data_IF_374006829843
#
_entry.id   IF_374006829843
#
_cell.length_a   1.000
_cell.length_b   1.000
_cell.length_c   1.000
_cell.angle_alpha   90.00
_cell.angle_beta   90.00
_cell.angle_gamma   90.00
#
_symmetry.space_group_name_H-M   'P 1'
#
loop_
_entity.id
_entity.type
_entity.pdbx_description
1 polymer ?
#
# COMPACT_ATOMS: atom_id res chain seq x y z
N UNK A 1 -45.69 8.32 12.82
CA UNK A 1 -44.39 6.77 13.32
C UNK A 1 -44.94 6.20 12.30
N UNK A 2 -43.68 6.16 10.92
CA UNK A 2 -43.19 5.70 10.20
C UNK A 2 -42.42 4.15 10.25
N UNK A 3 -43.37 3.28 9.94
CA UNK A 3 -42.62 1.73 10.43
C UNK A 3 -41.16 1.69 9.15
N UNK A 4 -40.16 1.99 9.75
CA UNK A 4 -38.67 1.86 8.80
C UNK A 4 -38.28 0.62 9.59
N UNK A 5 -38.68 -0.26 8.81
CA UNK A 5 -37.94 -1.77 8.92
C UNK A 5 -36.92 -1.75 8.25
N UNK A 6 -35.93 -2.39 9.33
CA UNK A 6 -34.74 -2.12 9.49
C UNK A 6 -34.07 -3.03 8.41
N UNK A 7 -33.01 -2.39 7.53
CA UNK A 7 -32.70 -3.29 5.93
C UNK A 7 -32.45 -4.88 6.60
N UNK A 8 -32.55 -5.42 5.78
CA UNK A 8 -32.51 -7.04 6.30
C UNK A 8 -31.16 -7.14 5.55
N UNK A 9 -29.99 -7.22 6.00
CA UNK A 9 -28.69 -7.75 5.80
C UNK A 9 -28.32 -6.91 4.78
N UNK A 10 -27.18 -5.63 5.12
CA UNK A 10 -26.07 -5.35 4.37
C UNK A 10 -25.12 -5.86 3.85
N UNK A 11 -25.49 -6.72 2.24
CA UNK A 11 -24.54 -7.57 1.51
C UNK A 11 -22.98 -6.98 2.21
N UNK A 12 -22.79 -7.23 2.80
CA UNK A 12 -21.17 -6.86 3.07
C UNK A 12 -20.62 -8.21 2.91
N UNK A 13 -20.23 -7.79 1.12
CA UNK A 13 -19.21 -9.27 0.37
C UNK A 13 -18.18 -8.85 1.02
N UNK A 14 -17.86 -9.87 2.14
CA UNK A 14 -16.85 -10.33 3.24
C UNK A 14 -15.73 -10.86 2.07
N UNK A 15 -15.93 -11.41 1.10
CA UNK A 15 -14.91 -11.67 0.03
C UNK A 15 -13.92 -10.38 -0.73
N UNK A 16 -15.06 -9.42 -1.46
CA UNK A 16 -14.49 -8.21 -1.88
C UNK A 16 -13.27 -7.53 -0.58
N UNK A 17 -13.54 -7.51 0.48
CA UNK A 17 -12.60 -6.65 1.21
C UNK A 17 -11.54 -7.79 1.86
N UNK A 18 -10.96 -8.62 1.21
CA UNK A 18 -9.92 -9.48 1.57
C UNK A 18 -9.21 -9.91 0.65
N UNK A 19 -7.88 -9.97 0.31
CA UNK A 19 -7.12 -10.34 -0.72
C UNK A 19 -7.26 -11.35 -0.87
N UNK A 20 -7.43 -11.48 -2.53
CA UNK A 20 -7.50 -13.48 -2.71
C UNK A 20 -5.66 -14.04 -2.98
N UNK A 21 -6.52 -15.11 -2.28
CA UNK A 21 -5.03 -15.68 -1.20
C UNK A 21 -4.64 -16.85 -1.84
N UNK A 22 -3.48 -17.78 -2.22
CA UNK A 22 -3.26 -18.68 -3.06
C UNK A 22 -2.13 -19.31 -1.57
N UNK A 23 -2.32 -20.10 -0.56
CA UNK A 23 -1.88 -21.24 0.00
C UNK A 23 -0.47 -19.98 1.34
N UNK A 24 -1.83 -18.98 1.15
CA UNK A 24 -0.90 -18.01 2.11
C UNK A 24 -0.16 -16.68 2.02
N UNK A 25 -0.45 -16.60 0.31
CA UNK A 25 0.69 -15.87 -0.38
C UNK A 25 -0.72 -15.17 -1.55
N UNK A 26 -0.78 -13.33 -1.37
CA UNK A 26 -1.24 -12.84 -2.39
C UNK A 26 -1.36 -13.42 -3.80
N UNK A 27 -2.33 -13.38 -4.29
CA UNK A 27 -2.45 -14.31 -5.92
C UNK A 27 -2.01 -13.02 -6.60
N UNK A 28 -2.07 -11.89 -6.85
CA UNK A 28 -0.58 -11.02 -7.75
C UNK A 28 1.01 -10.75 -7.08
N UNK A 29 0.45 -11.06 -6.03
CA UNK A 29 1.66 -10.86 -5.61
C UNK A 29 2.73 -12.26 -6.16
N UNK A 30 1.94 -13.26 -5.66
CA UNK A 30 2.54 -14.61 -6.03
C UNK A 30 3.50 -14.45 -7.22
N UNK A 31 2.02 -14.26 -8.56
CA UNK A 31 2.45 -14.38 -9.74
C UNK A 31 3.49 -13.40 -9.88
N UNK A 32 3.83 -11.86 -9.09
CA UNK A 32 4.89 -10.73 -9.91
C UNK A 32 6.10 -11.51 -9.36
N UNK A 33 6.18 -12.59 -8.16
CA UNK A 33 7.01 -13.28 -7.66
C UNK A 33 7.72 -14.10 -8.82
N UNK A 34 7.13 -14.92 -9.69
CA UNK A 34 6.95 -16.20 -10.36
C UNK A 34 7.79 -15.62 -11.63
N UNK A 35 7.01 -13.95 -12.07
CA UNK A 35 7.31 -13.63 -13.20
C UNK A 35 8.64 -12.66 -13.32
N UNK A 36 9.16 -12.35 -11.93
CA UNK A 36 10.53 -11.53 -12.17
C UNK A 36 11.55 -12.63 -12.01
N UNK A 37 11.08 -13.54 -11.27
CA UNK A 37 12.06 -14.71 -11.07
C UNK A 37 12.67 -15.55 -12.43
N UNK A 38 11.61 -15.71 -12.72
CA UNK A 38 11.80 -16.53 -13.96
C UNK A 38 12.27 -15.63 -15.70
N UNK A 39 12.02 -13.75 -15.46
CA UNK A 39 12.57 -13.45 -16.12
C UNK A 39 14.40 -13.09 -16.06
N UNK A 40 14.54 -12.86 -14.19
CA UNK A 40 15.47 -13.04 -13.75
C UNK A 40 17.00 -13.85 -14.18
N UNK A 41 16.10 -15.27 -13.94
CA UNK A 41 17.00 -16.32 -14.03
C UNK A 41 17.11 -16.48 -16.02
N UNK A 42 15.87 -16.17 -16.76
CA UNK A 42 16.22 -15.96 -18.74
C UNK A 42 17.56 -14.97 -18.48
N UNK A 43 17.59 -13.92 -18.15
CA UNK A 43 18.51 -12.64 -18.28
C UNK A 43 19.45 -13.04 -17.78
N UNK A 44 19.91 -13.52 -16.27
CA UNK A 44 21.10 -14.47 -15.89
C UNK A 44 21.89 -15.10 -16.49
N UNK A 45 20.73 -16.36 -17.12
CA UNK A 45 21.21 -17.31 -17.84
C UNK A 45 21.51 -17.32 -19.31
N UNK A 46 21.07 -15.95 -19.93
CA UNK A 46 21.78 -15.81 -21.53
C UNK A 46 23.15 -15.13 -21.52
N UNK A 47 23.36 -14.05 -20.06
CA UNK A 47 24.40 -13.32 -19.98
C UNK A 47 25.43 -13.96 -19.20
N UNK A 48 25.81 -14.57 -18.54
CA UNK A 48 26.41 -14.67 -17.12
C UNK A 48 26.38 -16.70 -17.16
N UNK A 49 25.71 -17.26 -18.30
CA UNK A 49 25.81 -18.87 -18.46
C UNK A 49 24.74 -19.44 -17.19
N UNK A 50 24.86 -20.73 -17.49
CA UNK A 50 24.57 -21.82 -16.78
C UNK A 50 23.59 -21.48 -15.04
N UNK A 51 24.62 -20.96 -14.35
CA UNK A 51 24.95 -20.23 -13.39
C UNK A 51 23.37 -19.63 -13.02
N UNK A 52 23.26 -18.63 -14.03
CA UNK A 52 22.34 -17.62 -14.15
C UNK A 52 21.05 -18.20 -14.17
N UNK A 53 20.50 -19.61 -13.94
CA UNK A 53 19.36 -20.06 -14.02
C UNK A 53 18.97 -20.64 -12.67
N UNK A 54 19.96 -20.47 -11.65
CA UNK A 54 19.71 -20.23 -9.99
C UNK A 54 19.24 -19.38 -9.78
N UNK A 55 19.27 -18.14 -10.52
CA UNK A 55 18.62 -17.30 -10.24
C UNK A 55 16.64 -16.99 -10.03
N UNK A 56 16.46 -18.06 -11.02
CA UNK A 56 14.91 -18.22 -10.80
C UNK A 56 14.83 -19.05 -9.16
N UNK A 57 15.70 -19.69 -8.84
CA UNK A 57 15.33 -20.52 -7.55
C UNK A 57 15.10 -19.15 -6.73
N UNK A 58 15.42 -17.73 -6.60
CA UNK A 58 15.46 -16.73 -5.35
C UNK A 58 13.92 -16.43 -5.56
N UNK A 59 13.10 -16.85 -6.36
CA UNK A 59 11.57 -16.40 -6.04
C UNK A 59 11.08 -17.60 -5.06
N UNK A 60 11.75 -18.96 -4.63
CA UNK A 60 11.08 -19.81 -3.50
C UNK A 60 11.57 -18.55 -2.38
N UNK A 61 12.63 -18.17 -1.76
CA UNK A 61 12.12 -18.32 -0.20
C UNK A 61 11.71 -16.55 -0.32
N UNK A 62 11.59 -16.10 -1.38
CA UNK A 62 10.78 -14.66 -1.76
C UNK A 62 9.56 -14.64 -1.16
N UNK A 63 9.10 -16.42 -1.89
CA UNK A 63 7.93 -16.10 -1.95
C UNK A 63 7.24 -17.13 -0.35
N UNK A 64 8.25 -17.52 0.66
CA UNK A 64 8.18 -18.23 1.70
C UNK A 64 8.41 -16.69 2.28
N UNK A 65 9.01 -16.04 2.49
CA UNK A 65 9.00 -14.18 3.06
C UNK A 65 7.88 -13.97 2.79
N UNK A 66 7.22 -13.78 1.55
CA UNK A 66 5.63 -13.18 1.92
C UNK A 66 4.48 -13.76 2.33
N UNK A 67 4.81 -15.49 2.31
CA UNK A 67 3.71 -15.90 3.08
C UNK A 67 3.85 -15.88 5.06
N UNK A 68 5.09 -15.82 5.28
CA UNK A 68 5.22 -15.42 6.81
C UNK A 68 4.50 -13.93 7.04
N UNK A 69 4.69 -12.92 6.38
CA UNK A 69 4.05 -11.40 6.39
C UNK A 69 3.10 -11.94 6.36
N UNK A 70 2.31 -12.50 5.38
CA UNK A 70 0.68 -12.47 5.48
C UNK A 70 -0.09 -13.61 6.32
N UNK A 71 0.59 -14.06 6.77
CA UNK A 71 0.42 -14.82 8.30
C UNK A 71 -0.89 -14.58 8.93
N UNK A 72 -0.39 -13.35 9.44
CA UNK A 72 -1.41 -12.55 10.58
C UNK A 72 -2.12 -11.65 10.10
N UNK A 73 -2.24 -10.95 8.81
CA UNK A 73 -2.82 -10.04 7.86
C UNK A 73 -2.83 -10.31 6.62
N UNK A 74 -4.23 -10.24 5.76
CA UNK A 74 -3.41 -10.96 4.19
C UNK A 74 -3.58 -9.11 3.59
N UNK A 75 -3.94 -8.04 4.37
CA UNK A 75 -3.21 -6.54 4.16
C UNK A 75 -1.76 -5.96 4.03
N UNK A 76 -0.83 -7.07 5.13
CA UNK A 76 0.28 -6.88 5.28
C UNK A 76 1.10 -6.19 4.14
N UNK A 77 1.42 -6.80 3.11
CA UNK A 77 1.82 -6.57 1.93
C UNK A 77 1.79 -5.18 1.41
N UNK A 78 0.31 -4.40 1.42
CA UNK A 78 -0.25 -3.35 0.86
C UNK A 78 0.13 -2.10 2.20
N UNK A 79 0.30 -2.35 3.45
CA UNK A 79 0.70 -1.54 4.37
C UNK A 79 2.13 -1.40 3.99
N UNK A 80 2.50 -2.64 3.93
CA UNK A 80 4.74 -2.40 3.59
C UNK A 80 5.05 -1.68 2.62
N UNK A 81 3.97 -1.72 1.65
CA UNK A 81 3.98 -0.52 0.18
C UNK A 81 3.89 0.38 0.50
N UNK A 82 3.09 0.73 1.49
CA UNK A 82 2.74 2.32 1.48
C UNK A 82 4.07 2.79 2.58
N UNK A 83 4.06 2.03 3.40
CA UNK A 83 5.13 2.19 4.40
C UNK A 83 6.62 2.57 3.59
N UNK A 84 7.13 1.71 2.29
CA UNK A 84 7.96 1.71 1.39
C UNK A 84 7.57 3.01 0.72
N UNK A 85 6.67 3.85 0.26
CA UNK A 85 6.40 4.78 -0.44
C UNK A 85 6.69 5.73 0.17
N UNK A 86 6.13 5.61 1.29
CA UNK A 86 6.52 7.17 2.44
C UNK A 86 7.65 7.09 2.87
N UNK A 87 8.47 6.37 3.12
CA UNK A 87 10.16 5.99 3.07
C UNK A 87 10.89 6.80 1.83
N UNK A 88 10.23 6.29 1.07
CA UNK A 88 10.78 7.13 -0.47
C UNK A 88 10.53 8.56 -0.41
N UNK A 89 9.41 8.81 -0.53
CA UNK A 89 9.24 10.69 -0.53
C UNK A 89 9.61 11.21 0.75
N UNK A 90 9.80 10.29 1.80
CA UNK A 90 10.19 11.09 2.66
C UNK A 90 11.71 11.39 1.87
N UNK A 91 12.72 10.71 1.98
CA UNK A 91 14.06 10.89 1.32
C UNK A 91 13.79 11.28 0.52
N UNK A 92 13.07 11.62 -0.74
CA UNK A 92 13.10 12.02 -2.30
C UNK A 92 12.72 13.67 -1.50
N UNK A 93 12.29 14.09 -1.29
CA UNK A 93 11.03 15.05 -1.30
C UNK A 93 12.01 16.29 -0.57
N UNK A 94 13.02 16.27 0.31
CA UNK A 94 13.52 17.06 1.51
C UNK A 94 13.02 17.49 2.51
N UNK A 95 11.31 17.95 2.37
CA UNK A 95 10.54 18.19 2.86
C UNK A 95 10.61 17.64 4.01
N UNK A 96 10.84 16.52 5.00
CA UNK A 96 11.62 15.78 6.03
C UNK A 96 12.42 16.96 6.88
N UNK A 97 13.41 17.07 5.75
CA UNK A 97 13.87 18.26 6.99
C UNK A 97 13.57 19.74 7.15
N UNK A 98 12.73 20.34 6.37
CA UNK A 98 11.59 21.22 6.99
C UNK A 98 10.99 21.07 8.62
N UNK A 99 10.65 19.86 8.68
CA UNK A 99 9.35 19.36 9.61
C UNK A 99 10.73 18.32 10.86
N UNK A 100 11.37 18.52 10.99
CA UNK A 100 12.73 18.08 12.46
C UNK A 100 12.36 16.36 11.98
N UNK A 101 12.99 15.97 10.75
CA UNK A 101 12.87 14.23 10.09
C UNK A 101 11.17 14.00 10.23
N UNK A 102 10.70 14.62 10.40
CA UNK A 102 8.88 14.12 10.22
C UNK A 102 8.74 14.33 8.52
N UNK A 103 7.77 13.26 7.87
CA UNK A 103 7.24 13.61 6.81
C UNK A 103 5.60 14.02 7.03
N UNK A 104 5.84 16.12 7.17
CA UNK A 104 4.59 16.50 7.45
C UNK A 104 3.87 16.96 5.55
N UNK A 105 2.58 16.31 6.06
CA UNK A 105 2.26 16.42 4.98
C UNK A 105 1.09 17.93 5.14
N UNK A 106 1.60 18.77 5.06
CA UNK A 106 0.69 19.99 5.26
C UNK A 106 -0.26 20.16 3.59
N UNK A 107 -1.15 20.43 4.23
CA UNK A 107 -2.15 21.05 3.12
C UNK A 107 -1.52 22.02 2.20
N UNK A 108 -1.03 22.23 0.99
CA UNK A 108 -0.77 23.02 -0.05
C UNK A 108 -1.67 24.11 -0.01
N UNK A 109 -2.96 24.20 0.82
CA UNK A 109 -3.69 25.47 0.46
C UNK A 109 -4.76 25.37 2.11
N UNK A 110 -4.30 25.70 2.68
CA UNK A 110 -4.63 26.04 4.24
C UNK A 110 -4.43 27.26 3.96
N UNK A 111 -5.49 28.10 3.81
CA UNK A 111 -5.42 29.30 4.16
C UNK A 111 -5.67 30.46 2.93
N UNK A 112 -5.29 29.77 2.22
CA UNK A 112 -4.81 30.34 0.37
C UNK A 112 -5.76 31.55 0.04
N UNK A 113 -6.56 30.93 0.16
CA UNK A 113 -8.73 31.73 -0.27
C UNK A 113 -9.22 32.88 1.24
N UNK A 114 -8.40 33.35 1.32
CA UNK A 114 -8.93 34.65 2.49
C UNK A 114 -10.76 34.48 2.90
N UNK A 115 -11.56 34.09 2.16
CA UNK A 115 -12.90 33.17 2.33
C UNK A 115 -12.81 32.60 3.03
N UNK A 116 -12.14 31.39 2.92
CA UNK A 116 -12.59 30.31 3.65
C UNK A 116 -12.03 30.35 5.14
N UNK A 117 -10.91 31.21 5.65
CA UNK A 117 -10.63 31.84 7.11
C UNK A 117 -11.62 32.70 7.24
N UNK A 118 -12.20 33.50 6.78
CA UNK A 118 -13.11 34.66 7.12
C UNK A 118 -14.69 33.63 7.37
N UNK A 119 -14.72 32.72 6.78
CA UNK A 119 -15.79 32.05 7.20
C UNK A 119 -16.61 31.31 8.72
N UNK A 120 -14.94 30.92 9.19
CA UNK A 120 -14.83 30.73 10.50
C UNK A 120 -15.28 31.96 11.18
N UNK A 121 -14.59 33.02 11.16
CA UNK A 121 -14.64 34.41 11.81
C UNK A 121 -16.07 34.66 12.30
N UNK A 122 -16.33 34.35 10.75
CA UNK A 122 -18.04 35.19 10.88
C UNK A 122 -18.86 34.33 11.30
N UNK A 123 -18.83 32.99 11.48
CA UNK A 123 -19.38 32.17 12.44
C UNK A 123 -19.63 32.51 14.23
N UNK A 124 -18.14 32.84 14.47
CA UNK A 124 -17.60 33.36 16.02
C UNK A 124 -18.78 34.42 16.12
N UNK A 125 -18.44 35.44 15.69
CA UNK A 125 -18.78 36.66 15.96
C UNK A 125 -20.30 36.96 15.82
N UNK A 126 -20.86 35.66 15.13
CA UNK A 126 -22.53 35.69 15.57
C UNK A 126 -23.32 34.57 16.24
N UNK A 127 -22.51 34.27 17.16
CA UNK A 127 -22.72 33.63 18.43
C UNK A 127 -22.44 33.99 19.38
#
# INVERSE_FOLDING_TARGET
>A
MTDEQPPEKYISYNGLGRSPMIWGIPYMVGLAIMCLSLIGGLLLGTFVGGLGWLFALIGVPVALFVKMLCANDDKAIQILMLEVKWSILKALSGNAKYHGGTMAIAPTTYGRKLKNVKRYFKKTVRG
#
